data_IF_942122357021
#
_entry.id   IF_942122357021
#
_cell.length_a   1.000
_cell.length_b   1.000
_cell.length_c   1.000
_cell.angle_alpha   90.00
_cell.angle_beta   90.00
_cell.angle_gamma   90.00
#
_symmetry.space_group_name_H-M   'P 1'
#
loop_
_entity.id
_entity.type
_entity.pdbx_description
1 polymer ?
#
# COMPACT_ATOMS: atom_id res chain seq x y z
N UNK A 1 47.52 -33.79 27.67
CA UNK A 1 46.64 -33.14 27.07
C UNK A 1 46.77 -31.51 27.96
N UNK A 2 47.15 -30.84 27.07
CA UNK A 2 47.00 -29.18 27.70
C UNK A 2 45.90 -28.60 27.26
N UNK A 3 44.92 -28.64 28.07
CA UNK A 3 44.03 -27.62 27.43
C UNK A 3 44.20 -26.46 27.87
N UNK A 4 44.14 -25.22 27.10
CA UNK A 4 44.67 -23.91 27.17
C UNK A 4 43.03 -23.50 28.21
N UNK A 5 43.12 -22.61 28.99
CA UNK A 5 41.49 -22.87 30.12
C UNK A 5 40.73 -21.23 29.08
N UNK A 6 40.40 -21.94 28.28
CA UNK A 6 38.78 -20.70 27.61
C UNK A 6 38.34 -21.31 28.05
N UNK A 7 37.64 -21.89 29.30
CA UNK A 7 36.29 -22.04 30.10
C UNK A 7 36.98 -22.36 31.45
N UNK A 8 36.38 -21.75 32.61
CA UNK A 8 37.06 -22.27 34.13
C UNK A 8 35.47 -22.70 34.85
N UNK A 9 36.07 -23.54 35.40
CA UNK A 9 34.65 -24.47 35.62
C UNK A 9 33.04 -24.24 35.06
N UNK A 10 33.31 -25.10 33.97
CA UNK A 10 32.38 -25.80 33.03
C UNK A 10 32.80 -27.18 32.22
N UNK A 11 32.25 -27.45 31.99
CA UNK A 11 32.95 -29.10 30.98
C UNK A 11 33.13 -28.19 29.43
N UNK A 12 33.90 -29.28 29.09
CA UNK A 12 34.51 -29.00 27.52
C UNK A 12 33.10 -29.00 26.59
N UNK A 13 31.95 -29.56 26.19
CA UNK A 13 31.32 -30.37 26.00
C UNK A 13 29.76 -28.77 26.01
N UNK A 14 30.07 -28.25 26.96
CA UNK A 14 28.76 -27.49 27.70
C UNK A 14 29.79 -26.08 26.93
N UNK A 15 31.26 -25.99 26.73
CA UNK A 15 31.73 -24.76 26.35
C UNK A 15 31.50 -24.52 24.97
N UNK A 16 31.90 -25.89 23.79
CA UNK A 16 31.97 -26.09 22.35
C UNK A 16 29.84 -25.47 22.26
N UNK A 17 29.15 -26.15 22.73
CA UNK A 17 28.07 -25.95 22.62
C UNK A 17 27.36 -24.35 22.57
N UNK A 18 27.93 -23.80 23.72
CA UNK A 18 27.99 -22.17 23.71
C UNK A 18 28.41 -21.76 22.42
N UNK A 19 29.81 -22.32 22.29
CA UNK A 19 30.55 -21.13 21.23
C UNK A 19 29.71 -21.80 19.80
N UNK A 20 29.04 -22.82 19.43
CA UNK A 20 28.52 -23.05 18.25
C UNK A 20 26.98 -22.15 18.27
N UNK A 21 26.40 -22.40 19.24
CA UNK A 21 25.04 -21.56 19.29
C UNK A 21 25.46 -19.52 19.18
N UNK A 22 26.68 -19.26 19.94
CA UNK A 22 27.19 -17.59 19.86
C UNK A 22 27.57 -17.37 18.11
N UNK A 23 28.27 -19.07 17.71
CA UNK A 23 28.49 -18.41 16.10
C UNK A 23 27.13 -18.31 15.53
N UNK A 24 26.41 -19.26 15.24
CA UNK A 24 25.00 -19.06 14.64
C UNK A 24 24.16 -17.97 14.88
N UNK A 25 24.17 -17.21 16.26
CA UNK A 25 23.72 -16.07 16.18
C UNK A 25 23.83 -15.04 15.52
N UNK A 26 25.39 -14.89 15.96
CA UNK A 26 26.31 -13.91 15.42
C UNK A 26 26.45 -13.55 13.84
N UNK A 27 26.24 -15.00 12.98
CA UNK A 27 26.17 -15.29 11.55
C UNK A 27 24.32 -15.16 11.48
N UNK A 28 24.07 -15.36 11.65
CA UNK A 28 22.34 -14.93 11.82
C UNK A 28 22.24 -13.49 12.09
N UNK A 29 22.85 -13.15 13.00
CA UNK A 29 22.33 -11.18 13.23
C UNK A 29 23.30 -10.79 11.81
N UNK A 30 24.83 -10.86 11.55
CA UNK A 30 25.05 -10.28 10.28
C UNK A 30 24.30 -10.44 8.95
N UNK A 31 23.46 -11.39 8.76
CA UNK A 31 22.64 -11.73 7.87
C UNK A 31 21.57 -10.35 7.94
N UNK A 32 20.89 -9.95 8.53
CA UNK A 32 19.99 -9.39 9.11
C UNK A 32 19.90 -8.18 8.36
N UNK A 33 21.38 -6.85 8.39
CA UNK A 33 21.53 -5.99 7.81
C UNK A 33 22.65 -6.37 6.09
N UNK A 34 23.03 -7.89 5.71
CA UNK A 34 23.47 -7.70 4.69
C UNK A 34 23.08 -8.96 3.94
N UNK A 35 23.27 -8.80 3.12
CA UNK A 35 22.75 -9.68 2.02
C UNK A 35 23.89 -9.73 0.66
N UNK A 36 24.20 -10.95 0.07
CA UNK A 36 25.24 -11.57 -1.29
C UNK A 36 25.25 -10.69 -2.28
N UNK A 37 25.70 -10.25 -3.09
CA UNK A 37 25.34 -9.73 -4.50
C UNK A 37 25.48 -11.13 -5.49
N UNK A 38 23.99 -11.13 -6.38
CA UNK A 38 23.79 -12.36 -6.81
C UNK A 38 24.53 -12.70 -8.31
N UNK A 39 25.39 -11.73 -8.07
CA UNK A 39 26.35 -11.65 -9.49
C UNK A 39 27.71 -12.76 -8.98
N UNK A 40 28.48 -12.00 -7.51
CA UNK A 40 29.61 -12.15 -7.26
C UNK A 40 29.86 -12.44 -5.57
N UNK A 41 28.43 -12.62 -5.33
CA UNK A 41 28.43 -13.37 -3.76
C UNK A 41 29.04 -12.45 -2.20
N UNK A 42 29.68 -11.48 -2.92
CA UNK A 42 30.19 -10.72 -1.70
C UNK A 42 28.61 -10.40 -0.95
N UNK A 43 29.08 -10.24 -0.01
CA UNK A 43 28.18 -9.52 0.96
C UNK A 43 28.36 -8.04 1.15
N UNK A 44 26.76 -7.21 0.95
CA UNK A 44 27.04 -6.20 0.66
C UNK A 44 25.25 -5.59 1.59
N UNK A 45 25.89 -4.65 2.32
CA UNK A 45 24.83 -3.81 2.99
C UNK A 45 23.87 -2.93 2.53
N UNK A 46 22.82 -2.76 3.17
CA UNK A 46 21.78 -1.61 2.69
C UNK A 46 21.62 -0.79 3.69
N UNK A 47 22.24 0.43 2.81
CA UNK A 47 23.06 1.54 3.66
C UNK A 47 21.27 2.66 4.12
N UNK A 48 20.10 2.68 3.80
CA UNK A 48 18.88 3.04 3.75
C UNK A 48 17.80 3.21 2.76
N UNK A 49 16.25 3.11 2.52
CA UNK A 49 15.43 3.97 1.91
C UNK A 49 15.32 2.93 0.50
N UNK A 50 16.52 3.24 -0.25
CA UNK A 50 16.13 2.74 -1.70
C UNK A 50 16.53 0.75 -1.52
N UNK A 51 15.71 0.16 -2.66
CA UNK A 51 16.16 -1.20 -2.77
C UNK A 51 17.12 -1.25 -4.10
N UNK A 52 17.45 -0.84 -4.80
CA UNK A 52 18.41 -0.48 -6.00
C UNK A 52 19.65 -0.59 -5.32
N UNK A 53 20.27 -1.46 -5.40
CA UNK A 53 21.72 -1.85 -5.19
C UNK A 53 22.77 -2.14 -6.31
N UNK A 54 23.55 -1.18 -5.80
CA UNK A 54 24.95 -1.39 -6.95
C UNK A 54 26.09 -1.72 -6.47
N UNK A 55 26.66 -3.33 -6.49
CA UNK A 55 27.71 -4.08 -5.82
C UNK A 55 29.04 -2.77 -6.30
N UNK A 56 30.07 -3.33 -5.42
CA UNK A 56 31.62 -2.74 -6.11
C UNK A 56 32.27 -3.96 -7.75
N UNK A 57 31.36 -4.78 -8.03
CA UNK A 57 31.54 -5.66 -8.99
C UNK A 57 30.27 -5.05 -10.59
N UNK A 58 30.09 -3.95 -9.91
CA UNK A 58 29.49 -3.38 -10.94
C UNK A 58 27.79 -3.97 -11.27
N UNK A 59 27.24 -5.05 -10.72
CA UNK A 59 26.02 -5.50 -10.72
C UNK A 59 24.71 -4.89 -10.02
N UNK A 60 24.13 -4.27 -11.36
CA UNK A 60 23.22 -3.65 -10.16
C UNK A 60 22.18 -4.45 -10.11
N UNK A 61 21.44 -4.34 -8.38
CA UNK A 61 20.55 -5.74 -8.39
C UNK A 61 19.35 -4.82 -7.40
N UNK A 62 18.71 -6.18 -7.08
CA UNK A 62 17.30 -5.70 -6.16
C UNK A 62 17.42 -6.74 -4.90
N UNK A 63 17.69 -5.45 -3.64
CA UNK A 63 17.51 -5.92 -2.32
C UNK A 63 16.14 -7.10 -1.91
N UNK A 64 15.14 -6.59 -2.55
CA UNK A 64 13.60 -7.28 -2.22
C UNK A 64 13.93 -8.54 -2.85
N UNK A 65 13.95 -8.86 -4.29
CA UNK A 65 13.94 -9.72 -4.74
C UNK A 65 15.46 -10.87 -4.98
N UNK A 66 16.38 -10.33 -4.50
CA UNK A 66 17.76 -10.53 -4.76
C UNK A 66 18.43 -10.91 -6.16
N UNK A 67 17.88 -10.45 -7.20
CA UNK A 67 17.91 -10.88 -8.32
C UNK A 67 18.69 -9.29 -9.20
N UNK A 68 19.71 -10.12 -9.97
CA UNK A 68 20.32 -8.75 -11.07
C UNK A 68 19.38 -8.24 -11.81
N UNK A 69 19.32 -7.25 -12.33
CA UNK A 69 18.24 -5.65 -12.33
C UNK A 69 19.26 -5.65 -14.18
N UNK A 70 19.10 -6.16 -14.97
CA UNK A 70 18.91 -5.75 -16.30
C UNK A 70 18.59 -4.96 -17.11
N UNK A 71 17.53 -3.92 -16.45
CA UNK A 71 16.54 -2.56 -16.21
C UNK A 71 15.87 -2.45 -14.98
N UNK A 72 16.52 -1.55 -14.81
CA UNK A 72 16.30 -0.81 -13.34
C UNK A 72 14.91 -0.51 -13.29
N UNK A 73 14.54 0.53 -14.65
CA UNK A 73 13.46 1.54 -15.00
C UNK A 73 12.34 0.39 -14.74
N UNK A 74 12.11 -0.34 -15.81
CA UNK A 74 11.15 -1.84 -16.14
C UNK A 74 11.12 -2.57 -14.09
N UNK A 75 12.28 -2.84 -13.76
CA UNK A 75 11.89 -3.33 -12.40
C UNK A 75 11.07 -2.73 -11.46
N UNK A 76 11.27 -1.66 -11.45
CA UNK A 76 10.58 -0.57 -10.40
C UNK A 76 9.19 -0.06 -10.99
N UNK A 77 9.05 -0.29 -12.61
CA UNK A 77 7.92 0.30 -12.91
C UNK A 77 6.13 -0.65 -12.11
N UNK A 78 5.69 0.54 -11.80
CA UNK A 78 4.31 0.11 -11.44
C UNK A 78 3.05 -1.21 -11.70
N UNK A 79 3.46 -0.76 -13.41
CA UNK A 79 2.97 -1.81 -14.28
C UNK A 79 3.51 -2.96 -14.60
N UNK A 80 4.72 -3.37 -14.56
CA UNK A 80 5.89 -4.39 -14.00
C UNK A 80 4.46 -5.78 -13.11
N UNK A 81 4.04 -6.65 -13.55
CA UNK A 81 3.46 -7.41 -12.57
C UNK A 81 4.41 -8.44 -11.68
N UNK A 82 5.74 -8.29 -11.82
CA UNK A 82 7.05 -9.16 -11.13
C UNK A 82 7.80 -7.96 -10.82
N UNK A 83 7.36 -6.96 -10.65
CA UNK A 83 8.29 -5.90 -10.14
C UNK A 83 8.50 -5.61 -8.49
N UNK A 84 9.33 -4.65 -8.03
CA UNK A 84 9.70 -4.44 -6.77
C UNK A 84 9.50 -3.38 -6.72
N UNK A 85 9.04 -2.26 -5.53
CA UNK A 85 9.24 -1.31 -5.01
C UNK A 85 10.45 -0.62 -5.18
N UNK A 86 10.80 0.26 -5.45
CA UNK A 86 11.97 0.97 -4.98
C UNK A 86 12.67 1.57 -4.34
N UNK A 87 11.26 2.29 -3.32
CA UNK A 87 11.83 2.86 -2.15
C UNK A 87 10.98 2.32 -1.34
N UNK A 88 11.21 1.68 0.28
CA UNK A 88 10.64 1.61 1.20
C UNK A 88 10.66 2.58 1.97
N UNK A 89 9.54 3.15 2.06
CA UNK A 89 8.83 4.54 3.19
C UNK A 89 8.53 4.05 4.61
N UNK A 90 9.73 3.55 5.40
CA UNK A 90 9.47 2.98 7.35
C UNK A 90 8.71 3.27 7.96
N UNK A 91 8.57 5.32 7.68
CA UNK A 91 7.88 6.00 8.51
C UNK A 91 6.20 6.54 7.90
N UNK A 92 6.21 6.45 6.38
CA UNK A 92 5.04 6.98 5.84
C UNK A 92 4.04 6.11 6.12
N UNK A 93 4.23 5.04 5.79
CA UNK A 93 2.86 3.86 5.58
C UNK A 93 2.36 3.59 7.02
N UNK A 94 3.14 3.68 8.18
CA UNK A 94 2.21 3.73 9.86
C UNK A 94 1.20 5.07 9.91
N UNK A 95 1.66 6.12 9.25
CA UNK A 95 0.79 7.41 9.14
C UNK A 95 -0.14 7.38 8.19
N UNK A 96 -0.20 7.02 7.04
CA UNK A 96 -0.44 7.46 5.73
C UNK A 96 -1.91 6.27 5.94
N UNK A 97 -2.21 5.15 6.15
CA UNK A 97 -2.90 4.02 6.46
C UNK A 97 -3.72 4.11 7.68
N UNK A 98 -3.50 4.79 8.69
CA UNK A 98 -4.50 5.27 9.85
C UNK A 98 -5.23 6.72 9.46
N UNK A 99 -4.31 7.42 8.74
CA UNK A 99 -5.03 8.67 8.33
C UNK A 99 -5.80 8.41 7.13
N UNK A 100 -5.43 7.95 6.20
CA UNK A 100 -6.39 7.65 4.66
C UNK A 100 -7.74 7.26 4.94
N UNK A 101 -7.52 6.28 6.19
CA UNK A 101 -8.82 5.43 6.44
C UNK A 101 -10.10 6.71 7.78
N UNK A 102 -9.32 7.58 8.42
CA UNK A 102 -9.38 8.70 9.19
C UNK A 102 -10.19 9.62 7.88
N UNK A 103 -9.49 9.96 6.79
CA UNK A 103 -10.12 11.19 6.07
C UNK A 103 -11.67 9.89 5.16
N UNK A 104 -11.25 9.03 4.74
CA UNK A 104 -12.49 8.25 4.07
C UNK A 104 -13.54 8.03 5.15
N UNK A 105 -13.54 7.48 6.43
CA UNK A 105 -13.95 7.55 7.46
C UNK A 105 -15.22 8.89 7.49
N UNK A 106 -14.67 10.41 7.13
CA UNK A 106 -14.97 11.15 7.76
C UNK A 106 -15.61 12.03 6.36
N UNK A 107 -14.82 11.86 5.22
CA UNK A 107 -15.16 12.93 4.01
C UNK A 107 -16.70 11.91 3.11
N UNK A 108 -16.82 10.70 3.21
CA UNK A 108 -17.61 10.20 2.59
C UNK A 108 -18.98 9.89 3.27
N UNK A 109 -19.68 10.03 4.20
CA UNK A 109 -20.93 10.47 5.21
C UNK A 109 -20.94 11.94 4.83
N UNK A 110 -20.31 12.77 5.04
CA UNK A 110 -20.23 14.38 4.36
C UNK A 110 -20.89 13.86 2.80
N UNK A 111 -19.86 13.60 1.83
CA UNK A 111 -20.28 13.83 0.56
C UNK A 111 -21.79 13.07 0.43
N UNK A 112 -22.08 11.76 1.02
CA UNK A 112 -23.25 11.42 0.85
C UNK A 112 -24.27 11.84 0.97
N UNK A 113 -24.10 12.68 2.29
CA UNK A 113 -25.49 13.47 2.52
C UNK A 113 -25.35 15.01 1.89
N UNK A 114 -24.81 15.52 1.55
CA UNK A 114 -24.51 16.70 0.25
C UNK A 114 -24.58 16.17 -1.24
N UNK A 115 -24.90 15.14 -1.11
CA UNK A 115 -25.36 14.52 -2.61
C UNK A 115 -26.99 14.45 -2.46
N UNK A 116 -27.44 13.46 -1.26
CA UNK A 116 -28.69 13.44 -1.09
C UNK A 116 -29.43 15.03 -1.11
N UNK A 117 -28.84 15.68 -0.19
CA UNK A 117 -29.35 16.98 -0.32
C UNK A 117 -29.79 17.63 -1.41
N UNK A 118 -28.71 18.07 -2.58
CA UNK A 118 -28.55 18.21 -4.28
C UNK A 118 -29.36 17.55 -4.47
N UNK A 119 -30.16 15.99 -4.50
CA UNK A 119 -30.58 15.22 -5.15
C UNK A 119 -32.13 16.08 -4.67
N UNK A 120 -32.62 15.78 -3.44
CA UNK A 120 -34.20 15.85 -2.79
C UNK A 120 -34.18 17.96 -3.56
N UNK A 121 -33.30 18.50 -3.83
CA UNK A 121 -33.30 20.00 -3.72
C UNK A 121 -33.75 19.81 -5.49
N UNK A 122 -33.24 18.94 -6.00
CA UNK A 122 -33.38 18.84 -7.94
C UNK A 122 -34.81 18.52 -7.77
N UNK A 123 -35.63 17.54 -6.94
CA UNK A 123 -36.34 16.92 -7.17
C UNK A 123 -37.77 17.86 -6.69
N UNK A 124 -37.72 18.70 -5.95
CA UNK A 124 -38.42 19.36 -4.95
C UNK A 124 -38.98 20.42 -6.16
N UNK A 125 -37.43 21.01 -7.11
CA UNK A 125 -37.46 22.22 -8.12
C UNK A 125 -38.26 21.30 -8.99
N UNK A 126 -38.37 20.08 -9.67
CA UNK A 126 -38.72 19.29 -10.66
C UNK A 126 -40.13 19.47 -10.44
N UNK A 127 -40.73 19.14 -9.65
CA UNK A 127 -42.05 18.89 -8.46
C UNK A 127 -42.92 20.60 -9.06
N UNK A 128 -42.17 21.45 -8.32
CA UNK A 128 -42.53 23.26 -8.62
C UNK A 128 -43.00 23.40 -9.87
N UNK A 129 -42.13 22.98 -11.50
CA UNK A 129 -42.31 23.00 -12.52
C UNK A 129 -43.49 21.86 -13.26
N UNK A 130 -43.44 20.68 -12.62
CA UNK A 130 -44.18 19.44 -13.35
C UNK A 130 -45.81 19.38 -12.36
N UNK A 131 -45.52 19.42 -11.25
CA UNK A 131 -47.49 19.61 -10.95
C UNK A 131 -47.63 21.20 -11.33
N UNK A 132 -47.25 22.08 -11.53
CA UNK A 132 -48.54 23.01 -12.41
C UNK A 132 -48.81 23.13 -13.79
N UNK A 133 -47.65 22.38 -14.65
CA UNK A 133 -48.14 21.92 -15.85
C UNK A 133 -48.86 20.92 -16.27
N UNK A 134 -48.71 19.59 -15.58
CA UNK A 134 -49.77 18.97 -15.12
C UNK A 134 -51.13 19.37 -14.74
N UNK A 135 -51.30 20.15 -13.94
CA UNK A 135 -52.41 20.92 -13.45
C UNK A 135 -53.11 21.56 -14.64
N UNK A 136 -52.24 22.35 -15.32
CA UNK A 136 -52.56 23.11 -16.29
C UNK A 136 -53.08 22.58 -17.46
N UNK A 137 -52.22 21.35 -17.33
CA UNK A 137 -53.21 20.43 -18.90
C UNK A 137 -54.43 20.06 -18.52
N UNK A 138 -54.32 19.03 -17.36
CA UNK A 138 -55.47 18.58 -16.96
C UNK A 138 -56.83 19.76 -16.72
N UNK A 139 -56.95 20.28 -16.68
CA UNK A 139 -57.47 22.13 -16.14
C UNK A 139 -57.94 22.14 -18.23
N UNK A 140 -57.00 22.07 -18.63
CA UNK A 140 -56.85 22.62 -19.81
C UNK A 140 -58.13 21.45 -20.61
N UNK A 141 -57.61 20.07 -20.65
CA UNK A 141 -58.77 18.85 -21.65
C UNK A 141 -59.71 18.59 -20.55
N UNK A 142 -60.01 19.12 -19.09
CA UNK A 142 -61.29 19.14 -18.80
C UNK A 142 -62.45 20.06 -19.19
N UNK A 143 -61.51 21.36 -19.44
CA UNK A 143 -62.43 22.28 -20.35
C UNK A 143 -63.21 22.06 -22.04
N UNK A 144 -61.88 21.38 -22.41
CA UNK A 144 -61.94 21.08 -23.96
C UNK A 144 -63.33 19.89 -24.17
N UNK A 145 -63.46 18.93 -23.06
CA UNK A 145 -64.04 17.80 -23.02
C UNK A 145 -65.43 18.74 -22.43
N UNK A 146 -65.86 19.24 -21.54
CA UNK A 146 -66.67 19.86 -21.63
C UNK A 146 -67.57 20.87 -22.50
N UNK A 147 -66.91 21.36 -23.31
CA UNK A 147 -66.78 22.04 -24.53
C UNK A 147 -67.57 21.18 -25.91
N UNK A 148 -67.02 19.86 -25.74
CA UNK A 148 -67.26 19.32 -26.62
C UNK A 148 -68.53 18.11 -26.15
N UNK A 149 -68.96 18.10 -24.73
CA UNK A 149 -69.99 17.33 -24.22
C UNK A 149 -71.36 17.89 -24.27
N UNK A 150 -70.88 20.01 -24.22
CA UNK A 150 -72.15 20.08 -24.38
C UNK A 150 -72.97 20.76 -25.56
N UNK A 151 -72.24 20.00 -26.89
CA UNK A 151 -72.95 20.36 -28.05
C UNK A 151 -73.34 18.70 -28.60
#
# INVERSE_FOLDING_TARGET
>A
YYHSNAHVGRSCEEYQRQVAKEERLAVGGALRGTKPCPHCGIATEKLSGCNHMTCRCKCDWCWVCGKELNNVGWHYNPANPSGCTQFQEELSSRLDGRLLVLCKVLCLPVVAVSLLFVICFALVLLSLIVVPAVVRFRDLGFQIWVGMAGF
#
